data_IF_535517781356
#
_entry.id   IF_535517781356
#
_cell.length_a   1.000
_cell.length_b   1.000
_cell.length_c   1.000
_cell.angle_alpha   90.00
_cell.angle_beta   90.00
_cell.angle_gamma   90.00
#
_symmetry.space_group_name_H-M   'P 1'
#
loop_
_entity.id
_entity.type
_entity.pdbx_description
1 polymer ?
#
# COMPACT_ATOMS: atom_id res chain seq x y z
N UNK A 1 17.93 -6.54 -22.27
CA UNK A 1 17.68 -6.69 -20.62
C UNK A 1 16.56 -6.70 -19.90
N UNK A 2 15.92 -7.88 -19.22
CA UNK A 2 14.93 -8.22 -18.78
C UNK A 2 14.95 -8.01 -17.24
N UNK A 3 13.73 -7.75 -16.79
CA UNK A 3 13.69 -6.78 -15.18
C UNK A 3 12.29 -7.57 -15.10
N UNK A 4 12.64 -7.89 -13.79
CA UNK A 4 10.93 -8.66 -13.24
C UNK A 4 10.47 -7.09 -12.27
N UNK A 5 9.35 -6.27 -12.28
CA UNK A 5 9.09 -5.21 -11.62
C UNK A 5 7.69 -5.77 -10.37
N UNK A 6 8.47 -5.43 -9.61
CA UNK A 6 6.98 -6.03 -7.92
C UNK A 6 7.33 -4.62 -6.75
N UNK A 7 6.39 -4.32 -6.14
CA UNK A 7 6.27 -3.85 -4.94
C UNK A 7 5.24 -4.06 -3.97
N UNK A 8 5.01 -3.32 -2.89
CA UNK A 8 3.90 -3.27 -1.73
C UNK A 8 3.42 -4.60 -1.42
N UNK A 9 5.41 -4.99 -1.19
CA UNK A 9 4.85 -6.29 -0.47
C UNK A 9 4.12 -6.55 1.07
N UNK A 10 4.56 -5.36 1.96
CA UNK A 10 4.03 -5.19 3.43
C UNK A 10 3.97 -6.48 3.85
N UNK A 11 5.11 -6.92 4.16
CA UNK A 11 5.75 -8.44 4.73
C UNK A 11 5.32 -8.13 6.27
N UNK A 12 4.70 -9.07 6.85
CA UNK A 12 3.94 -9.27 8.34
C UNK A 12 2.69 -8.67 8.27
N UNK A 13 2.00 -7.58 6.97
CA UNK A 13 0.76 -7.08 7.48
C UNK A 13 -0.10 -8.20 7.98
N UNK A 14 -1.15 -7.71 8.82
CA UNK A 14 -2.57 -8.24 9.16
C UNK A 14 -4.02 -8.09 8.35
N UNK A 15 -4.88 -8.65 8.78
CA UNK A 15 -6.13 -8.26 7.89
C UNK A 15 -7.04 -8.57 8.83
N UNK A 16 -7.73 -7.79 9.75
CA UNK A 16 -8.20 -7.60 11.21
C UNK A 16 -7.60 -8.80 12.04
N UNK A 17 -6.54 -8.16 12.64
CA UNK A 17 -5.48 -8.69 13.12
C UNK A 17 -4.62 -10.33 13.19
N UNK A 18 -5.26 -10.93 11.69
CA UNK A 18 -5.01 -12.31 10.81
C UNK A 18 -3.75 -11.92 10.52
N UNK A 19 -2.61 -12.60 10.74
CA UNK A 19 -1.49 -12.37 9.30
C UNK A 19 -1.44 -13.20 8.37
N UNK A 20 -1.08 -12.45 7.36
CA UNK A 20 -0.97 -12.89 6.09
C UNK A 20 0.20 -13.40 5.24
N UNK A 21 1.22 -13.79 6.61
CA UNK A 21 2.54 -14.22 6.27
C UNK A 21 2.58 -15.40 5.57
N UNK A 22 1.58 -16.23 5.56
CA UNK A 22 1.75 -17.90 4.99
C UNK A 22 1.36 -17.54 3.30
N UNK A 23 0.50 -16.62 3.22
CA UNK A 23 0.11 -16.43 2.00
C UNK A 23 1.14 -15.73 1.35
N UNK A 24 1.94 -14.63 1.85
CA UNK A 24 3.04 -13.57 0.99
C UNK A 24 4.12 -14.57 0.72
N UNK A 25 4.44 -15.82 1.82
CA UNK A 25 5.43 -16.93 1.28
C UNK A 25 5.15 -17.63 0.30
N UNK A 26 3.86 -18.20 -0.09
CA UNK A 26 2.93 -18.81 -0.84
C UNK A 26 3.44 -18.10 -2.28
N UNK A 27 3.11 -16.66 -2.25
CA UNK A 27 2.72 -15.89 -3.62
C UNK A 27 4.32 -15.70 -3.53
N UNK A 28 5.19 -15.39 -2.77
CA UNK A 28 7.26 -14.80 -3.24
C UNK A 28 7.41 -16.25 -4.08
N UNK A 29 6.94 -17.42 -3.05
CA UNK A 29 7.47 -18.68 -3.71
C UNK A 29 6.77 -19.21 -5.09
N UNK A 30 5.64 -18.92 -5.67
CA UNK A 30 5.40 -19.13 -6.71
C UNK A 30 6.29 -17.65 -7.93
N UNK A 31 6.36 -16.49 -7.57
CA UNK A 31 7.16 -16.19 -8.15
C UNK A 31 8.63 -16.35 -8.53
N UNK A 32 9.65 -16.48 -7.31
CA UNK A 32 10.54 -17.63 -7.21
C UNK A 32 10.38 -18.62 -8.40
N UNK A 33 9.38 -19.60 -8.56
CA UNK A 33 9.32 -20.33 -9.87
C UNK A 33 9.25 -19.46 -11.07
N UNK A 34 8.52 -18.79 -10.82
CA UNK A 34 8.39 -18.00 -12.52
C UNK A 34 9.36 -17.15 -12.36
N UNK A 35 10.34 -16.95 -12.07
CA UNK A 35 11.89 -16.11 -12.14
C UNK A 35 12.69 -17.56 -12.60
N UNK A 36 12.80 -18.42 -12.26
CA UNK A 36 13.51 -19.91 -12.71
C UNK A 36 12.97 -20.02 -14.31
N UNK A 37 11.35 -19.63 -14.74
CA UNK A 37 11.19 -20.07 -16.20
C UNK A 37 11.98 -18.71 -16.75
N UNK A 38 11.64 -17.41 -16.46
CA UNK A 38 11.67 -16.37 -16.74
C UNK A 38 13.01 -15.97 -17.23
N UNK A 39 13.74 -16.09 -15.66
CA UNK A 39 15.25 -15.69 -16.03
C UNK A 39 15.81 -14.62 -16.03
N UNK A 40 14.93 -13.43 -15.47
CA UNK A 40 15.63 -11.75 -15.32
C UNK A 40 16.93 -12.23 -15.06
N UNK A 41 17.34 -10.54 -15.42
CA UNK A 41 18.86 -9.94 -15.36
C UNK A 41 18.66 -9.59 -14.22
N UNK A 42 17.57 -8.73 -13.64
CA UNK A 42 17.01 -8.00 -12.66
C UNK A 42 15.49 -8.17 -11.73
N UNK A 43 16.08 -7.86 -10.94
CA UNK A 43 14.38 -7.95 -10.07
C UNK A 43 14.70 -6.44 -9.70
N UNK A 44 13.42 -5.50 -9.50
CA UNK A 44 13.65 -4.46 -8.65
C UNK A 44 12.20 -4.30 -7.55
N UNK A 45 11.91 -4.06 -6.60
CA UNK A 45 11.64 -4.19 -5.46
C UNK A 45 11.17 -2.79 -5.33
N UNK A 46 10.00 -2.00 -5.67
CA UNK A 46 9.38 -0.43 -5.88
C UNK A 46 9.09 -0.06 -4.39
N UNK A 47 9.96 -0.64 -3.38
CA UNK A 47 9.07 0.10 -1.90
C UNK A 47 8.29 -0.61 -1.10
N UNK A 48 8.00 -0.36 0.19
CA UNK A 48 6.68 -0.74 1.00
C UNK A 48 7.09 -2.28 1.14
N UNK A 49 8.69 -2.90 1.59
CA UNK A 49 8.72 -4.18 1.79
C UNK A 49 8.05 -4.83 2.94
N UNK A 50 7.99 -4.02 3.81
CA UNK A 50 7.47 -4.37 5.49
C UNK A 50 6.37 -3.42 5.83
N UNK A 51 5.43 -4.11 6.21
CA UNK A 51 4.32 -3.23 6.44
C UNK A 51 4.16 -2.13 7.86
N UNK A 52 5.28 -2.20 8.38
CA UNK A 52 5.94 -0.91 9.74
C UNK A 52 7.23 -1.18 9.31
N UNK A 53 7.78 0.25 10.40
CA UNK A 53 8.90 -0.16 10.41
C UNK A 53 9.76 -0.57 11.78
N UNK A 54 9.08 -1.57 12.18
CA UNK A 54 9.36 -2.61 12.97
C UNK A 54 9.27 -3.93 12.48
N UNK A 55 8.95 -4.41 11.29
CA UNK A 55 8.84 -5.89 11.21
C UNK A 55 9.36 -6.87 11.65
N UNK A 56 8.30 -8.08 12.27
CA UNK A 56 8.50 -9.29 12.91
C UNK A 56 9.85 -10.11 12.69
N UNK A 57 10.68 -10.83 13.64
CA UNK A 57 11.87 -11.70 13.10
C UNK A 57 11.10 -12.75 11.88
N UNK A 58 10.18 -13.03 11.46
CA UNK A 58 9.33 -13.91 10.59
C UNK A 58 9.67 -12.85 9.41
N UNK A 59 8.88 -11.79 9.51
CA UNK A 59 8.72 -10.84 8.40
C UNK A 59 10.09 -10.96 7.72
N UNK A 60 11.05 -10.47 8.51
CA UNK A 60 13.12 -10.43 7.96
C UNK A 60 12.95 -11.56 7.54
N UNK A 61 12.83 -12.84 8.21
CA UNK A 61 13.38 -14.58 7.84
C UNK A 61 13.04 -14.44 5.77
N UNK A 62 11.84 -14.13 5.87
CA UNK A 62 10.84 -13.95 4.81
C UNK A 62 11.31 -12.97 4.03
N UNK A 63 12.05 -12.07 4.03
CA UNK A 63 12.59 -11.46 3.24
C UNK A 63 14.14 -11.45 2.53
N UNK A 64 14.74 -11.98 3.68
CA UNK A 64 15.80 -12.38 3.64
C UNK A 64 16.11 -13.70 2.55
N UNK A 65 15.43 -14.59 2.76
CA UNK A 65 15.11 -15.97 1.92
C UNK A 65 14.55 -15.66 0.62
N UNK A 66 14.03 -14.32 0.54
CA UNK A 66 13.35 -13.73 -0.94
C UNK A 66 14.48 -13.61 -1.88
N UNK A 67 15.09 -12.47 -1.07
CA UNK A 67 16.24 -12.02 -1.47
C UNK A 67 16.93 -12.79 -2.23
N UNK A 68 17.92 -13.49 -1.24
CA UNK A 68 18.38 -14.80 -1.68
C UNK A 68 18.18 -15.61 -3.14
N UNK A 69 16.72 -15.84 -2.96
CA UNK A 69 16.19 -16.68 -4.00
C UNK A 69 16.15 -16.01 -5.20
N UNK A 70 15.64 -14.59 -5.18
CA UNK A 70 15.89 -14.19 -6.46
C UNK A 70 16.87 -13.98 -7.00
N UNK A 71 18.31 -13.08 -5.92
CA UNK A 71 19.57 -13.61 -6.45
C UNK A 71 20.08 -14.69 -7.14
N UNK A 72 19.29 -15.75 -7.16
CA UNK A 72 19.99 -17.03 -7.60
C UNK A 72 21.55 -16.98 -7.80
N UNK A 73 22.11 -16.63 -6.30
CA UNK A 73 23.92 -16.86 -5.93
C UNK A 73 24.40 -15.90 -7.34
N UNK A 74 24.12 -14.40 -7.60
CA UNK A 74 24.44 -13.77 -7.79
C UNK A 74 24.33 -13.56 -9.16
N UNK A 75 23.47 -14.94 -9.75
CA UNK A 75 23.08 -14.85 -11.49
C UNK A 75 22.35 -13.43 -11.81
N UNK A 76 21.18 -13.19 -11.01
CA UNK A 76 20.25 -11.71 -11.03
C UNK A 76 20.85 -10.80 -10.09
N UNK A 77 20.52 -9.67 -10.62
CA UNK A 77 20.70 -8.55 -9.48
C UNK A 77 19.10 -7.96 -9.36
N UNK A 78 19.26 -8.01 -8.02
CA UNK A 78 17.94 -7.19 -6.66
C UNK A 78 18.09 -6.35 -6.73
N UNK A 79 17.47 -5.13 -7.01
CA UNK A 79 17.66 -3.79 -6.50
C UNK A 79 15.88 -3.33 -5.43
N UNK A 80 16.44 -3.07 -3.95
CA UNK A 80 14.92 -2.65 -3.00
C UNK A 80 15.54 -1.71 -3.26
N UNK A 81 14.43 -0.37 -3.00
CA UNK A 81 14.41 0.87 -2.96
C UNK A 81 13.59 1.00 -1.58
N UNK A 82 13.26 1.74 -0.76
CA UNK A 82 12.82 2.08 0.62
C UNK A 82 11.70 2.76 0.04
N UNK A 83 10.05 1.73 0.49
CA UNK A 83 8.76 2.73 0.59
C UNK A 83 8.30 3.62 1.95
N UNK A 84 7.31 4.26 2.06
CA UNK A 84 7.11 4.96 3.18
C UNK A 84 6.64 4.03 4.64
N UNK A 85 6.57 2.85 4.38
CA UNK A 85 6.20 2.31 5.37
C UNK A 85 7.68 1.66 6.11
N UNK A 86 8.65 1.66 5.14
CA UNK A 86 10.18 0.75 5.36
C UNK A 86 10.74 2.13 6.64
N UNK A 87 11.38 1.23 7.32
CA UNK A 87 12.80 1.66 7.82
C UNK A 87 14.02 1.64 7.40
N UNK A 88 14.07 3.02 6.73
CA UNK A 88 15.69 3.08 5.79
C UNK A 88 17.15 2.24 6.30
N UNK A 89 17.14 2.97 7.83
CA UNK A 89 18.63 2.39 8.41
C UNK A 89 18.18 0.87 8.09
N UNK A 90 17.24 -0.17 8.76
CA UNK A 90 16.78 -1.39 9.13
C UNK A 90 17.13 -1.93 7.88
N UNK A 91 16.51 -1.98 6.69
CA UNK A 91 16.56 -2.15 5.62
C UNK A 91 18.03 -2.31 4.54
N UNK A 92 18.89 -0.90 5.13
CA UNK A 92 20.18 -1.15 4.87
C UNK A 92 21.35 -1.77 5.49
N UNK A 93 20.92 -2.26 7.06
CA UNK A 93 21.75 -3.19 7.36
C UNK A 93 22.09 -4.38 7.20
N UNK A 94 21.28 -5.06 6.03
CA UNK A 94 21.72 -6.91 5.56
C UNK A 94 23.37 -6.10 4.48
N UNK A 95 23.01 -4.95 3.85
CA UNK A 95 24.33 -4.57 2.94
C UNK A 95 25.31 -4.78 2.89
N UNK A 96 26.20 -5.20 3.84
CA UNK A 96 27.83 -5.99 3.71
C UNK A 96 27.35 -7.22 3.66
N UNK A 97 26.60 -8.13 3.94
CA UNK A 97 26.08 -9.22 3.35
C UNK A 97 25.22 -9.67 2.11
N UNK A 98 24.49 -8.87 1.68
CA UNK A 98 24.14 -8.68 -0.01
C UNK A 98 24.51 -8.89 -1.06
N UNK A 99 25.74 -7.99 -0.80
CA UNK A 99 27.23 -7.87 -2.07
C UNK A 99 27.26 -9.11 -2.60
N UNK A 100 27.68 -10.13 -2.01
CA UNK A 100 27.80 -11.19 -2.72
C UNK A 100 26.66 -11.39 -3.52
N UNK A 101 25.45 -11.25 -3.09
CA UNK A 101 24.52 -12.32 -3.89
C UNK A 101 23.83 -11.69 -4.67
N UNK A 102 24.38 -10.32 -5.27
CA UNK A 102 24.03 -9.38 -6.08
C UNK A 102 22.79 -8.30 -6.01
N UNK A 103 23.15 -8.19 -4.79
CA UNK A 103 21.72 -7.62 -3.89
C UNK A 103 22.42 -6.49 -3.71
N UNK A 104 21.25 -4.98 -4.21
CA UNK A 104 21.41 -3.67 -3.55
C UNK A 104 20.49 -2.92 -3.04
N UNK A 105 20.23 -2.25 -1.83
CA UNK A 105 19.68 -1.32 -1.51
C UNK A 105 19.42 -0.14 -1.48
N UNK A 106 18.55 0.54 -1.69
CA UNK A 106 18.32 1.86 -1.27
C UNK A 106 17.33 2.43 -0.57
N UNK A 107 17.77 2.50 0.22
CA UNK A 107 16.60 2.87 2.12
C UNK A 107 16.36 4.51 1.69
N UNK A 108 17.06 5.11 1.43
CA UNK A 108 16.16 6.78 1.32
C UNK A 108 16.85 7.12 -0.45
N UNK A 109 16.50 8.02 -0.70
CA UNK A 109 16.93 8.97 -2.01
C UNK A 109 18.38 9.08 -1.95
N UNK A 110 19.40 9.23 -0.89
CA UNK A 110 20.47 10.00 -0.89
C UNK A 110 21.34 8.38 -0.76
N UNK A 111 20.68 7.53 -0.40
CA UNK A 111 21.52 6.25 -0.34
C UNK A 111 22.77 5.67 -1.23
N UNK A 112 23.52 5.71 -1.18
CA UNK A 112 24.88 5.58 -2.14
C UNK A 112 25.51 4.14 -2.12
N UNK A 113 25.68 3.74 -3.08
CA UNK A 113 26.27 1.77 -2.83
C UNK A 113 27.68 2.14 -3.81
N UNK A 114 28.85 1.29 -3.46
CA UNK A 114 30.23 1.22 -3.64
C UNK A 114 30.30 0.47 -4.94
N UNK A 115 31.06 1.38 -5.93
CA UNK A 115 31.26 0.46 -7.23
C UNK A 115 32.16 -0.46 -6.38
N UNK A 116 32.04 -1.69 -7.60
CA UNK A 116 32.75 -3.04 -7.10
C UNK A 116 31.81 -3.70 -7.73
N UNK A 117 32.09 -5.60 -7.54
CA UNK A 117 31.46 -6.78 -7.95
C UNK A 117 30.28 -6.84 -6.71
N UNK A 118 29.04 -7.12 -7.95
CA UNK A 118 27.92 -7.57 -7.07
C UNK A 118 27.53 -8.91 -7.82
N UNK A 119 27.00 -10.12 -7.40
CA UNK A 119 27.46 -11.29 -7.78
C UNK A 119 28.31 -11.43 -8.80
N UNK A 120 27.52 -12.11 -10.34
CA UNK A 120 28.60 -11.33 -11.02
C UNK A 120 28.61 -9.78 -12.22
N UNK A 121 27.91 -9.38 -11.79
CA UNK A 121 28.12 -7.73 -12.33
C UNK A 121 29.17 -7.08 -11.88
N UNK A 122 29.96 -6.28 -12.65
CA UNK A 122 30.78 -5.08 -12.10
C UNK A 122 29.73 -3.69 -12.42
N UNK A 123 29.42 -3.41 -11.07
CA UNK A 123 28.26 -2.08 -10.44
C UNK A 123 29.53 -0.91 -10.80
N UNK A 124 29.15 0.24 -11.18
CA UNK A 124 29.91 1.60 -11.00
C UNK A 124 28.55 2.50 -10.61
N UNK A 125 29.32 2.75 -9.23
CA UNK A 125 28.01 4.18 -8.50
C UNK A 125 27.85 5.33 -9.42
N UNK A 126 27.42 6.15 -9.44
CA UNK A 126 27.22 6.90 -10.35
C UNK A 126 26.58 8.53 -9.10
N UNK A 127 26.75 8.24 -7.62
CA UNK A 127 26.45 9.03 -6.82
C UNK A 127 25.37 8.18 -6.35
N UNK A 128 24.34 9.62 -5.35
CA UNK A 128 23.30 9.61 -4.33
C UNK A 128 22.35 8.49 -5.57
N UNK A 129 21.60 7.66 -5.09
CA UNK A 129 20.38 6.89 -5.81
C UNK A 129 20.63 6.25 -6.97
N UNK A 130 22.20 6.28 -8.15
CA UNK A 130 22.27 6.13 -8.96
C UNK A 130 23.46 5.04 -9.36
N UNK A 131 23.43 3.91 -10.37
CA UNK A 131 24.65 3.27 -10.83
C UNK A 131 24.20 2.88 -12.40
N UNK A 132 25.44 2.27 -12.69
CA UNK A 132 25.27 1.50 -14.02
C UNK A 132 26.14 0.17 -13.59
N UNK A 133 26.03 -0.43 -14.92
CA UNK A 133 26.40 -2.08 -15.25
C UNK A 133 26.33 -2.30 -16.78
N UNK A 134 26.98 -3.70 -17.22
CA UNK A 134 26.96 -4.03 -18.23
C UNK A 134 26.08 -5.18 -18.22
N UNK A 135 24.62 -5.57 -19.41
CA UNK A 135 23.71 -6.62 -19.57
C UNK A 135 24.46 -7.22 -20.82
N UNK A 136 25.26 -8.10 -20.86
CA UNK A 136 26.13 -8.34 -22.11
C UNK A 136 26.60 -7.01 -22.62
N UNK A 137 26.15 -7.02 -23.62
CA UNK A 137 26.72 -5.60 -24.63
C UNK A 137 25.99 -4.36 -24.11
N UNK A 138 24.90 -4.37 -23.76
CA UNK A 138 24.14 -3.02 -23.29
C UNK A 138 24.80 -2.62 -22.13
N UNK A 139 24.87 -1.42 -22.04
CA UNK A 139 25.05 -0.22 -20.75
C UNK A 139 23.60 -0.17 -20.31
N UNK A 140 23.12 -0.12 -18.80
CA UNK A 140 22.44 0.16 -17.68
C UNK A 140 22.78 1.06 -16.91
N UNK A 141 21.58 1.77 -16.80
CA UNK A 141 21.78 2.97 -16.05
C UNK A 141 20.38 2.87 -15.22
N UNK A 142 20.06 2.89 -13.90
CA UNK A 142 19.64 2.38 -12.77
C UNK A 142 19.45 3.86 -11.94
N UNK A 143 18.84 4.81 -11.56
CA UNK A 143 18.35 5.51 -11.00
C UNK A 143 16.99 4.85 -9.93
N UNK A 144 17.40 5.15 -8.55
CA UNK A 144 16.91 4.64 -7.19
C UNK A 144 16.42 5.64 -6.60
N UNK A 145 15.20 6.14 -6.89
CA UNK A 145 14.37 6.97 -5.97
C UNK A 145 13.78 6.91 -5.09
N UNK A 146 14.27 6.01 -3.68
CA UNK A 146 13.11 5.98 -2.85
C UNK A 146 12.40 6.84 -2.29
N UNK A 147 11.31 6.34 -1.66
CA UNK A 147 10.53 7.66 -0.83
C UNK A 147 10.69 9.21 -0.37
N UNK A 148 10.90 9.69 -1.35
CA UNK A 148 10.96 11.60 -0.45
C UNK A 148 10.17 12.07 0.42
N UNK A 149 10.80 11.78 1.77
CA UNK A 149 10.32 12.57 2.85
C UNK A 149 11.20 13.42 3.39
N UNK A 150 10.90 14.48 3.99
CA UNK A 150 11.20 15.83 4.44
C UNK A 150 12.58 15.34 4.93
N UNK A 151 12.17 14.39 5.95
CA UNK A 151 13.46 13.53 6.89
C UNK A 151 14.53 12.85 5.86
N UNK A 152 14.51 11.94 4.68
CA UNK A 152 14.60 11.21 3.84
C UNK A 152 15.62 12.09 3.20
N UNK A 153 15.35 13.04 2.70
CA UNK A 153 15.63 14.21 1.96
C UNK A 153 17.33 14.95 2.29
N UNK A 154 16.57 15.24 4.17
CA UNK A 154 17.33 16.04 4.79
C UNK A 154 16.60 17.50 4.09
N UNK A 155 15.58 17.77 4.21
CA UNK A 155 15.37 18.77 2.99
C UNK A 155 13.96 19.31 3.59
N UNK A 156 13.91 20.58 3.77
CA UNK A 156 12.24 21.62 4.07
C UNK A 156 11.75 21.34 2.83
N UNK A 157 10.49 20.51 2.69
CA UNK A 157 10.01 20.73 1.23
C UNK A 157 9.17 21.38 0.79
N UNK A 158 8.42 22.01 1.73
CA UNK A 158 7.25 23.33 1.86
C UNK A 158 7.50 24.13 3.42
N UNK A 159 7.61 25.35 3.12
CA UNK A 159 7.69 26.65 3.99
C UNK A 159 6.38 27.37 4.41
N UNK A 160 5.14 26.98 3.58
CA UNK A 160 4.15 27.37 3.96
C UNK A 160 2.79 26.93 4.32
N UNK A 161 1.71 27.15 5.30
CA UNK A 161 0.84 26.65 6.01
C UNK A 161 -0.19 26.32 5.28
N UNK A 162 -0.53 27.00 4.27
CA UNK A 162 -1.48 26.89 3.26
C UNK A 162 -1.27 25.21 2.54
N UNK A 163 -2.32 24.52 2.15
CA UNK A 163 -2.21 23.23 1.76
C UNK A 163 -2.12 23.45 0.64
N UNK A 164 -2.89 24.22 -0.68
CA UNK A 164 -2.21 24.31 -2.08
C UNK A 164 -0.63 24.94 -2.26
N UNK A 165 -0.50 25.62 -1.43
CA UNK A 165 1.27 26.43 -1.43
C UNK A 165 2.07 25.22 -1.19
N UNK A 166 1.68 24.24 -0.10
CA UNK A 166 2.44 23.21 0.30
C UNK A 166 2.83 21.87 -0.87
N UNK A 167 1.84 21.68 -1.17
CA UNK A 167 1.57 20.76 -2.71
C UNK A 167 2.43 21.20 -4.02
N UNK A 168 2.63 22.93 -4.34
CA UNK A 168 3.08 23.69 -5.07
C UNK A 168 4.36 23.35 -4.57
N UNK A 169 5.14 23.64 -3.74
CA UNK A 169 6.57 23.58 -3.20
C UNK A 169 7.17 22.43 -3.27
N UNK A 170 6.44 21.17 -2.67
CA UNK A 170 6.99 19.69 -2.93
C UNK A 170 6.76 19.60 -4.14
N UNK A 171 5.83 19.99 -5.28
CA UNK A 171 5.69 19.47 -6.71
C UNK A 171 7.30 19.98 -7.10
N UNK A 172 7.33 21.11 -7.26
CA UNK A 172 8.76 21.52 -7.51
C UNK A 172 9.64 21.48 -7.07
N UNK A 173 9.90 21.01 -5.86
CA UNK A 173 11.27 19.97 -5.22
C UNK A 173 11.63 18.82 -5.60
N UNK A 174 10.31 18.11 -6.34
CA UNK A 174 10.45 17.14 -6.94
C UNK A 174 10.93 16.85 -8.54
N UNK A 175 10.01 18.03 -9.03
CA UNK A 175 10.26 18.27 -10.18
C UNK A 175 12.36 18.32 -10.09
N UNK A 176 12.94 19.38 -9.50
CA UNK A 176 14.15 19.64 -9.81
C UNK A 176 14.85 18.11 -9.31
N UNK A 177 14.54 17.55 -8.14
CA UNK A 177 15.31 16.81 -7.83
C UNK A 177 14.99 15.20 -9.13
N UNK A 178 14.24 15.42 -9.60
CA UNK A 178 13.88 14.17 -11.02
C UNK A 178 14.87 14.91 -11.96
N UNK A 179 15.02 15.84 -12.66
CA UNK A 179 15.91 16.64 -13.30
C UNK A 179 17.17 16.54 -12.90
N UNK A 180 17.86 16.04 -11.68
CA UNK A 180 18.82 15.90 -11.47
C UNK A 180 19.31 14.03 -11.89
N UNK A 181 17.79 13.44 -11.24
CA UNK A 181 17.94 11.59 -11.47
C UNK A 181 18.03 11.97 -13.89
N UNK A 182 17.31 12.51 -13.86
CA UNK A 182 17.45 12.59 -15.54
C UNK A 182 18.94 12.60 -15.86
N UNK A 183 19.38 13.36 -15.32
CA UNK A 183 21.12 13.63 -15.70
C UNK A 183 21.82 12.55 -15.92
N UNK A 184 21.64 11.43 -15.27
CA UNK A 184 22.33 10.29 -15.21
C UNK A 184 22.18 9.42 -16.29
N UNK A 185 20.85 9.29 -16.56
CA UNK A 185 20.88 9.36 -18.32
C UNK A 185 21.09 9.10 -18.94
N UNK A 186 21.44 8.37 -20.22
CA UNK A 186 22.41 8.32 -21.69
C UNK A 186 21.78 7.37 -22.86
N UNK A 187 21.68 8.54 -23.71
CA UNK A 187 21.29 8.13 -25.17
C UNK A 187 22.31 6.23 -25.43
N UNK A 188 21.37 5.75 -26.02
CA UNK A 188 22.10 4.48 -26.62
C UNK A 188 22.34 3.14 -25.11
N UNK A 189 21.75 3.95 -24.08
CA UNK A 189 21.90 2.75 -22.84
C UNK A 189 20.37 2.68 -22.57
N UNK A 190 20.61 1.21 -21.55
CA UNK A 190 18.72 1.25 -21.11
C UNK A 190 18.56 1.94 -19.59
N UNK A 191 17.93 3.20 -19.65
CA UNK A 191 17.60 3.69 -18.64
C UNK A 191 16.48 3.48 -18.11
N UNK A 192 16.74 2.96 -16.70
CA UNK A 192 15.69 2.52 -15.84
C UNK A 192 16.02 3.36 -14.27
N UNK A 193 14.45 4.01 -14.25
CA UNK A 193 13.91 4.59 -12.54
C UNK A 193 13.33 3.64 -11.81
N UNK A 194 13.48 3.70 -10.43
CA UNK A 194 12.39 3.01 -9.30
C UNK A 194 12.64 3.54 -8.44
N UNK A 195 11.22 4.36 -8.28
CA UNK A 195 10.60 4.92 -7.09
C UNK A 195 9.21 4.00 -6.28
N UNK A 196 8.78 5.07 -5.05
CA UNK A 196 7.96 5.03 -4.60
C UNK A 196 7.23 6.18 -4.04
N UNK A 197 5.95 6.60 -4.80
CA UNK A 197 5.75 7.66 -5.01
C UNK A 197 4.39 7.55 -5.58
N UNK A 198 3.27 8.25 -5.31
CA UNK A 198 2.11 8.37 -6.03
C UNK A 198 1.80 9.59 -6.69
N UNK A 199 1.36 9.20 -7.97
CA UNK A 199 0.96 10.46 -9.07
C UNK A 199 -0.09 10.27 -9.74
N UNK A 200 -0.39 11.57 -10.24
CA UNK A 200 -1.91 11.98 -10.92
C UNK A 200 -2.18 10.89 -11.54
N UNK A 201 -3.74 10.57 -11.74
CA UNK A 201 -4.15 9.47 -12.29
C UNK A 201 -4.26 8.38 -12.59
N UNK A 202 -3.49 7.87 -11.25
CA UNK A 202 -3.82 6.70 -11.23
C UNK A 202 -4.84 6.32 -9.69
N UNK A 203 -5.57 4.92 -9.76
CA UNK A 203 -6.35 4.60 -8.98
C UNK A 203 -5.88 3.92 -8.08
N UNK A 204 -5.94 4.61 -6.84
CA UNK A 204 -5.74 4.00 -5.46
C UNK A 204 -7.38 2.44 -4.86
N UNK A 205 -6.33 1.75 -4.54
CA UNK A 205 -7.75 0.50 -3.89
C UNK A 205 -8.13 0.79 -2.56
N UNK A 206 -7.64 1.94 -1.85
CA UNK A 206 -8.09 2.41 -0.82
C UNK A 206 -7.37 1.59 0.82
N UNK A 207 -6.44 0.63 0.49
CA UNK A 207 -5.86 0.35 1.27
C UNK A 207 -4.24 0.95 1.71
N UNK A 208 -3.70 1.75 0.66
CA UNK A 208 -3.14 2.83 0.87
C UNK A 208 -3.32 4.13 2.04
N UNK A 209 -1.79 4.43 2.30
CA UNK A 209 -2.05 5.50 3.57
C UNK A 209 -2.20 6.41 3.03
N UNK A 210 -3.44 7.68 3.52
CA UNK A 210 -3.77 8.49 3.06
C UNK A 210 -2.09 10.00 3.04
N UNK A 211 -2.62 10.17 1.71
CA UNK A 211 -1.03 10.70 1.14
C UNK A 211 -1.02 12.00 2.18
N UNK A 212 -1.88 13.04 3.00
CA UNK A 212 -1.70 13.62 4.00
C UNK A 212 -0.98 13.27 5.49
N UNK A 213 -1.25 12.09 5.55
CA UNK A 213 -1.00 11.48 7.08
C UNK A 213 1.02 11.32 6.83
N UNK A 214 1.50 10.99 5.32
CA UNK A 214 3.05 10.93 5.42
C UNK A 214 3.99 11.76 4.45
N UNK A 215 3.37 12.96 4.67
CA UNK A 215 4.16 14.14 4.17
C UNK A 215 4.48 14.17 2.45
N UNK A 216 4.02 12.96 1.80
CA UNK A 216 4.10 13.57 0.27
C UNK A 216 2.69 13.60 -0.85
N UNK A 217 2.91 14.13 -1.55
CA UNK A 217 1.42 14.64 -2.31
C UNK A 217 1.76 14.05 -3.62
N UNK A 218 0.33 13.38 -4.37
CA UNK A 218 0.44 13.68 -5.51
C UNK A 218 1.00 14.09 -6.26
N UNK A 219 2.20 13.47 -7.40
CA UNK A 219 3.25 14.12 -8.22
C UNK A 219 2.21 13.96 -9.69
N UNK A 220 2.45 15.04 -10.34
CA UNK A 220 2.12 14.89 -11.98
C UNK A 220 2.80 14.13 -12.77
N UNK A 221 2.07 13.65 -13.75
CA UNK A 221 3.50 12.49 -14.56
C UNK A 221 4.54 13.01 -15.74
N UNK A 222 4.44 14.26 -15.68
CA UNK A 222 4.92 14.98 -16.78
C UNK A 222 6.41 15.29 -16.04
N UNK A 223 6.24 15.56 -14.75
CA UNK A 223 7.71 16.08 -14.10
C UNK A 223 9.00 14.57 -13.89
N UNK A 224 8.15 13.51 -14.00
CA UNK A 224 9.39 12.51 -14.01
C UNK A 224 10.52 12.19 -15.45
N UNK A 225 11.51 12.04 -15.30
CA UNK A 225 12.73 12.10 -15.98
C UNK A 225 12.34 11.21 -17.07
N UNK A 226 12.38 12.27 -17.95
CA UNK A 226 11.97 12.15 -19.49
C UNK A 226 12.78 10.98 -20.36
N UNK A 227 14.09 11.27 -19.91
CA UNK A 227 15.09 9.65 -20.71
C UNK A 227 15.23 8.56 -19.99
N UNK A 228 14.24 8.49 -18.57
CA UNK A 228 13.76 6.97 -18.34
C UNK A 228 13.03 6.36 -19.34
N UNK A 229 13.58 5.03 -19.99
CA UNK A 229 13.36 3.98 -20.77
C UNK A 229 11.94 3.69 -20.11
N UNK A 230 12.03 3.09 -19.23
CA UNK A 230 10.74 2.52 -17.75
C UNK A 230 10.92 2.90 -16.80
N UNK A 231 9.81 3.16 -16.18
CA UNK A 231 9.67 4.31 -14.27
C UNK A 231 8.63 2.96 -13.81
N UNK A 232 9.40 1.94 -12.94
CA UNK A 232 8.97 0.94 -11.55
C UNK A 232 8.52 1.73 -10.69
N UNK A 233 7.00 1.68 -10.28
CA UNK A 233 6.58 2.38 -9.13
C UNK A 233 6.10 1.38 -8.22
N UNK A 234 6.19 1.73 -6.88
CA UNK A 234 5.26 1.14 -5.88
C UNK A 234 4.68 2.62 -5.31
N UNK A 235 4.01 1.81 -4.14
CA UNK A 235 3.02 2.53 -3.63
C UNK A 235 1.50 2.42 -3.86
N UNK A 236 0.99 2.43 -5.14
CA UNK A 236 -0.21 1.88 -5.34
C UNK A 236 -0.77 0.90 -5.88
N UNK A 237 -1.58 -0.30 -4.72
CA UNK A 237 -1.34 -1.58 -4.65
C UNK A 237 -2.17 -1.83 -6.12
N UNK A 238 -2.76 -0.95 -6.53
CA UNK A 238 -3.20 -1.49 -7.77
C UNK A 238 -2.71 -1.60 -9.01
N UNK A 239 -1.93 -2.61 -9.74
CA UNK A 239 -1.21 -2.79 -11.03
C UNK A 239 -1.90 -1.99 -12.01
N UNK A 240 -1.13 -1.55 -12.71
CA UNK A 240 -1.65 -0.40 -13.42
C UNK A 240 -0.83 0.28 -14.17
N UNK A 241 -1.08 1.09 -15.58
CA UNK A 241 -0.26 1.59 -16.06
C UNK A 241 -0.74 3.09 -15.56
N UNK A 242 0.75 4.43 -15.89
CA UNK A 242 -0.04 6.03 -15.28
C UNK A 242 -0.75 6.16 -16.63
N UNK A 243 -1.79 6.87 -16.31
CA UNK A 243 -2.76 7.32 -17.78
C UNK A 243 -1.13 8.39 -18.36
N UNK A 244 -1.70 8.39 -20.16
CA UNK A 244 -0.62 9.39 -20.81
C UNK A 244 0.56 9.12 -21.02
N UNK A 245 1.07 8.09 -20.76
CA UNK A 245 2.72 8.13 -20.52
C UNK A 245 3.40 6.92 -21.28
N UNK A 246 2.42 6.45 -22.14
CA UNK A 246 2.44 5.48 -23.26
C UNK A 246 2.96 4.23 -23.04
N UNK A 247 2.42 3.92 -21.09
CA UNK A 247 2.99 2.57 -20.76
C UNK A 247 4.67 2.65 -20.04
N UNK A 248 5.43 3.91 -20.56
CA UNK A 248 6.33 4.29 -19.75
C UNK A 248 6.39 4.12 -17.84
N UNK A 249 5.39 4.31 -17.54
CA UNK A 249 5.52 4.86 -16.43
C UNK A 249 4.24 3.90 -15.71
N UNK A 250 4.96 2.53 -14.60
CA UNK A 250 3.99 1.57 -13.97
C UNK A 250 3.73 0.74 -13.17
N UNK A 251 2.99 1.23 -12.31
CA UNK A 251 2.96 0.53 -10.58
C UNK A 251 2.81 -1.60 -11.37
N UNK A 252 3.31 -1.66 -10.29
CA UNK A 252 3.31 -3.51 -10.50
C UNK A 252 2.08 -3.80 -9.55
N UNK A 253 1.91 -2.93 -8.75
CA UNK A 253 0.76 -3.54 -7.49
C UNK A 253 1.14 -4.18 -6.12
N UNK A 254 0.37 -4.48 -5.11
CA UNK A 254 0.85 -5.22 -4.19
C UNK A 254 0.76 -6.63 -4.87
N UNK A 255 1.41 -7.92 -3.75
CA UNK A 255 1.29 -9.08 -3.94
C UNK A 255 0.13 -9.73 -3.81
N UNK A 256 -0.42 -9.23 -2.81
CA UNK A 256 -2.09 -9.99 -2.04
C UNK A 256 -3.14 -8.44 -1.69
N UNK A 257 -4.36 -8.88 -2.49
CA UNK A 257 -5.07 -7.83 -1.79
C UNK A 257 -5.07 -7.66 0.05
N UNK A 258 -4.69 -6.50 0.46
CA UNK A 258 -5.04 -6.28 2.05
C UNK A 258 -5.61 -5.58 2.53
N UNK A 259 -6.67 -5.28 1.95
CA UNK A 259 -7.87 -4.56 2.34
C UNK A 259 -9.50 -5.18 1.61
N UNK A 260 -10.64 -5.12 2.06
CA UNK A 260 -12.17 -5.57 1.61
C UNK A 260 -12.34 -5.29 0.23
N UNK A 261 -12.20 -3.86 -0.20
CA UNK A 261 -11.81 -2.89 -1.11
C UNK A 261 -11.18 -3.75 -2.42
N UNK A 262 -10.30 -4.53 -1.93
CA UNK A 262 -9.16 -4.74 -3.10
C UNK A 262 -9.83 -6.50 -3.79
N UNK A 263 -11.42 -7.00 -2.97
CA UNK A 263 -11.53 -8.75 -3.40
C UNK A 263 -11.53 -8.76 -4.14
N UNK A 264 -11.80 -8.22 -5.23
CA UNK A 264 -12.49 -8.64 -7.13
C UNK A 264 -11.03 -8.16 -7.66
N UNK A 265 -9.70 -7.33 -7.04
CA UNK A 265 -8.61 -7.22 -7.99
C UNK A 265 -7.49 -8.44 -8.09
N UNK A 266 -7.38 -8.47 -9.27
CA UNK A 266 -6.18 -8.94 -9.51
C UNK A 266 -4.55 -8.56 -9.52
N UNK A 267 -3.90 -9.45 -8.33
CA UNK A 267 -2.74 -9.05 -8.27
C UNK A 267 -1.49 -9.20 -9.38
N UNK A 268 -0.43 -8.61 -9.73
CA UNK A 268 0.53 -9.05 -10.78
C UNK A 268 2.00 -8.25 -10.50
N UNK A 269 2.77 -8.76 -10.96
CA UNK A 269 3.79 -7.69 -11.05
C UNK A 269 4.00 -8.27 -12.79
N UNK A 270 5.11 -6.98 -13.09
CA UNK A 270 5.27 -7.21 -14.31
C UNK A 270 6.80 -7.39 -14.78
N UNK A 271 6.74 -8.11 -15.72
CA UNK A 271 8.18 -8.65 -16.69
C UNK A 271 8.00 -7.26 -17.54
N UNK A 272 9.40 -6.58 -17.58
CA UNK A 272 9.83 -5.34 -18.81
C UNK A 272 11.04 -6.15 -19.74
N UNK A 273 10.74 -6.43 -20.91
CA UNK A 273 11.90 -6.35 -21.82
C UNK A 273 12.63 -4.76 -21.99
N UNK A 274 13.54 -4.30 -22.50
CA UNK A 274 14.01 -3.29 -22.40
C UNK A 274 15.44 -3.56 -23.26
N UNK A 275 15.58 -2.61 -24.50
CA UNK A 275 16.59 -2.51 -25.25
C UNK A 275 17.22 -0.79 -25.79
N UNK A 276 18.14 -0.67 -25.90
CA UNK A 276 18.66 1.11 -25.78
C UNK A 276 18.03 1.44 -27.06
N UNK A 277 17.11 2.39 -27.35
CA UNK A 277 16.17 2.92 -27.87
C UNK A 277 14.81 2.65 -28.85
N UNK A 278 14.33 1.31 -27.98
CA UNK A 278 13.30 0.70 -28.15
C UNK A 278 12.54 0.98 -27.37
N UNK A 279 10.99 1.13 -27.61
CA UNK A 279 10.04 0.89 -26.27
C UNK A 279 9.42 -0.13 -25.60
N UNK A 280 9.75 -0.34 -24.25
CA UNK A 280 9.66 -1.24 -23.21
C UNK A 280 8.51 -2.23 -23.61
N UNK A 281 8.68 -3.45 -23.83
CA UNK A 281 8.06 -4.61 -23.78
C UNK A 281 7.32 -5.26 -22.47
N UNK A 282 6.43 -4.98 -21.99
CA UNK A 282 5.87 -5.66 -20.34
C UNK A 282 5.13 -6.57 -20.75
N UNK A 283 4.91 -7.55 -20.26
CA UNK A 283 3.90 -8.99 -19.79
C UNK A 283 3.72 -8.61 -18.14
N UNK A 284 2.27 -8.95 -17.93
CA UNK A 284 2.11 -8.99 -17.04
C UNK A 284 1.89 -10.59 -16.56
N UNK A 285 2.55 -10.64 -14.91
CA UNK A 285 2.83 -12.05 -14.47
C UNK A 285 1.70 -11.77 -13.17
N UNK A 286 0.53 -12.78 -13.45
CA UNK A 286 -0.53 -12.58 -12.47
C UNK A 286 0.04 -13.80 -11.53
N UNK A 287 -0.47 -13.06 -10.19
CA UNK A 287 0.12 -13.88 -8.60
C UNK A 287 -1.35 -14.09 -8.78
N UNK A 288 -0.68 -15.78 -7.66
CA UNK A 288 -2.10 -16.52 -7.38
C UNK A 288 -2.81 -15.75 -5.77
N UNK A 289 -4.10 -15.71 -5.70
CA UNK A 289 -4.38 -15.42 -4.20
C UNK A 289 -5.01 -16.99 -3.22
N UNK A 290 -4.16 -17.46 -2.62
CA UNK A 290 -4.54 -18.54 -1.79
C UNK A 290 -5.39 -18.62 -1.01
N UNK A 291 -6.33 -17.58 -0.21
CA UNK A 291 -6.56 -17.08 0.87
C UNK A 291 -7.52 -15.90 -0.08
N UNK A 292 -8.63 -16.13 -0.64
CA UNK A 292 -8.84 -14.67 -1.63
C UNK A 292 -10.09 -14.22 -0.33
N UNK A 293 -10.17 -13.01 -0.27
CA UNK A 293 -11.08 -12.01 0.28
C UNK A 293 -12.64 -11.98 0.15
N UNK A 294 -13.70 -12.88 0.62
CA UNK A 294 -14.98 -12.72 0.29
C UNK A 294 -15.76 -12.06 1.28
N UNK A 295 -16.63 -11.04 0.53
CA UNK A 295 -17.79 -10.59 0.85
C UNK A 295 -19.27 -11.47 0.77
N UNK A 296 -19.17 -11.82 2.03
CA UNK A 296 -20.86 -12.90 1.95
C UNK A 296 -21.67 -12.43 2.71
N UNK A 297 -22.68 -11.70 1.74
CA UNK A 297 -24.08 -11.38 2.11
C UNK A 297 -25.18 -12.56 2.12
N UNK A 298 -26.13 -12.36 3.62
CA UNK A 298 -26.57 -13.28 3.92
C UNK A 298 -28.35 -12.46 4.13
N UNK A 299 -29.37 -13.47 4.11
CA UNK A 299 -30.61 -12.64 4.20
C UNK A 299 -30.72 -12.73 5.68
N UNK A 300 -30.45 -14.05 6.76
CA UNK A 300 -30.89 -14.16 7.98
C UNK A 300 -29.58 -14.93 8.27
N UNK A 301 -29.43 -15.17 9.72
CA UNK A 301 -28.38 -15.42 10.60
C UNK A 301 -28.72 -17.20 10.36
N UNK A 302 -29.46 -18.03 9.71
CA UNK A 302 -29.67 -19.79 9.70
C UNK A 302 -29.16 -19.04 8.17
N UNK A 303 -29.04 -18.62 7.23
CA UNK A 303 -28.69 -18.77 5.63
C UNK A 303 -27.04 -18.64 6.11
N UNK A 304 -27.05 -18.11 6.72
CA UNK A 304 -25.35 -17.69 7.08
C UNK A 304 -24.99 -18.71 8.05
N UNK A 305 -25.00 -19.11 8.74
CA UNK A 305 -24.83 -20.53 9.21
C UNK A 305 -24.76 -22.05 8.44
N UNK A 306 -25.70 -21.77 7.72
CA UNK A 306 -25.46 -22.35 6.48
C UNK A 306 -24.35 -22.61 5.70
N UNK A 307 -24.24 -21.52 4.97
CA UNK A 307 -23.15 -21.05 4.39
C UNK A 307 -21.65 -21.03 4.97
N UNK A 308 -21.44 -21.50 6.26
CA UNK A 308 -20.33 -21.21 7.29
C UNK A 308 -20.26 -22.65 7.12
N UNK A 309 -21.26 -23.69 7.10
CA UNK A 309 -21.28 -25.13 7.15
C UNK A 309 -20.59 -25.90 5.75
N UNK A 310 -21.50 -25.08 4.78
CA UNK A 310 -20.96 -25.59 3.23
C UNK A 310 -19.67 -25.22 3.13
N UNK A 311 -19.09 -23.95 3.57
CA UNK A 311 -17.73 -23.39 3.34
C UNK A 311 -16.88 -23.64 4.50
N UNK A 312 -17.19 -24.48 5.59
CA UNK A 312 -15.77 -25.07 6.32
C UNK A 312 -14.82 -25.23 5.93
N UNK A 313 -14.47 -25.91 4.97
CA UNK A 313 -12.95 -26.01 4.58
C UNK A 313 -12.28 -25.39 3.59
N UNK A 314 -13.37 -24.43 2.83
CA UNK A 314 -13.13 -23.84 1.81
C UNK A 314 -11.70 -22.58 2.77
N UNK A 315 -10.84 -22.49 1.92
CA UNK A 315 -9.83 -21.18 2.28
C UNK A 315 -10.13 -19.85 1.60
N UNK A 316 -10.77 -19.28 2.45
CA UNK A 316 -10.91 -17.60 2.36
C UNK A 316 -10.96 -17.01 3.52
N UNK A 317 -11.00 -15.82 3.05
CA UNK A 317 -11.09 -14.62 4.40
C UNK A 317 -12.61 -14.22 4.30
N UNK A 318 -13.25 -13.82 5.13
CA UNK A 318 -14.93 -13.77 5.15
C UNK A 318 -15.10 -12.12 5.97
N UNK A 319 -15.79 -11.70 5.26
CA UNK A 319 -16.67 -10.58 5.72
C UNK A 319 -18.07 -10.87 5.40
N UNK A 320 -18.66 -10.85 6.66
CA UNK A 320 -19.97 -11.66 6.75
C UNK A 320 -21.16 -9.84 6.87
N UNK A 321 -22.10 -9.83 5.99
CA UNK A 321 -23.18 -9.70 6.48
C UNK A 321 -24.63 -9.86 6.16
N UNK A 322 -24.92 -10.00 7.37
CA UNK A 322 -26.40 -10.46 8.18
C UNK A 322 -27.43 -9.57 8.13
N UNK A 323 -28.46 -9.62 7.23
CA UNK A 323 -30.03 -9.18 7.33
C UNK A 323 -30.43 -9.65 8.88
N UNK A 324 -30.64 -8.42 9.49
CA UNK A 324 -31.15 -9.16 10.98
C UNK A 324 -32.37 -7.94 11.35
N UNK A 325 -33.60 -8.27 12.34
CA UNK A 325 -34.53 -7.48 12.85
C UNK A 325 -34.21 -7.25 14.43
N UNK A 326 -33.24 -7.74 14.60
CA UNK A 326 -32.18 -7.48 16.23
C UNK A 326 -31.24 -7.63 16.25
N UNK A 327 -30.64 -7.64 17.82
CA UNK A 327 -29.61 -8.15 17.71
C UNK A 327 -29.10 -9.12 17.50
N UNK A 328 -27.76 -9.61 17.09
CA UNK A 328 -26.98 -11.21 16.41
C UNK A 328 -26.60 -11.58 18.05
N UNK A 329 -26.95 -12.40 18.48
CA UNK A 329 -26.54 -12.69 20.25
C UNK A 329 -25.47 -13.13 20.42
N UNK A 330 -24.52 -13.45 21.04
CA UNK A 330 -22.69 -13.70 21.44
C UNK A 330 -22.73 -15.38 21.07
N UNK A 331 -23.80 -16.01 21.39
CA UNK A 331 -23.65 -17.67 21.32
C UNK A 331 -24.06 -18.08 19.71
N UNK A 332 -24.36 -16.95 18.78
CA UNK A 332 -24.99 -16.67 17.37
C UNK A 332 -23.45 -16.22 16.99
N UNK A 333 -22.90 -15.23 16.96
CA UNK A 333 -21.62 -15.57 16.64
C UNK A 333 -20.34 -15.96 17.06
N UNK A 334 -20.43 -16.96 18.00
CA UNK A 334 -19.71 -17.58 18.55
C UNK A 334 -19.75 -19.12 17.51
N UNK A 335 -21.12 -19.81 17.32
CA UNK A 335 -21.79 -20.80 16.57
C UNK A 335 -20.95 -20.05 14.70
N UNK A 336 -21.13 -18.84 14.36
CA UNK A 336 -21.33 -18.63 13.21
C UNK A 336 -19.15 -19.01 13.32
N UNK A 337 -18.45 -18.48 13.65
CA UNK A 337 -16.69 -18.40 14.19
C UNK A 337 -16.06 -19.72 14.52
N UNK A 338 -17.24 -20.79 14.86
CA UNK A 338 -17.14 -21.78 15.10
C UNK A 338 -16.91 -22.86 13.50
N UNK A 339 -18.05 -22.97 13.10
CA UNK A 339 -18.15 -23.42 12.22
C UNK A 339 -17.24 -23.03 10.57
N UNK A 340 -16.59 -21.68 10.65
CA UNK A 340 -15.81 -21.02 9.69
C UNK A 340 -14.75 -19.99 10.60
N UNK A 341 -13.50 -20.49 10.68
CA UNK A 341 -12.60 -19.62 11.57
C UNK A 341 -12.51 -18.13 10.95
N UNK A 342 -12.48 -18.78 9.50
CA UNK A 342 -11.31 -17.49 9.01
C UNK A 342 -12.47 -16.15 8.78
N UNK A 343 -13.85 -16.25 9.54
CA UNK A 343 -14.45 -14.93 9.79
C UNK A 343 -14.20 -14.35 9.98
N UNK A 344 -13.48 -12.72 9.80
CA UNK A 344 -13.01 -11.46 10.21
C UNK A 344 -13.87 -10.73 10.87
N UNK A 345 -15.35 -10.25 9.76
CA UNK A 345 -16.08 -9.27 10.63
C UNK A 345 -17.53 -9.64 9.73
N UNK A 346 -18.26 -9.23 11.61
CA UNK A 346 -19.75 -9.83 11.47
C UNK A 346 -20.44 -8.55 11.00
N UNK A 347 -21.36 -8.19 10.39
CA UNK A 347 -21.72 -6.69 10.21
C UNK A 347 -23.39 -7.05 10.00
N UNK A 348 -24.31 -6.80 10.93
CA UNK A 348 -25.76 -6.61 11.02
C UNK A 348 -25.45 -5.60 10.16
N UNK A 349 -27.38 -5.98 9.21
CA UNK A 349 -27.61 -5.05 8.36
C UNK A 349 -29.30 -5.09 8.98
N UNK A 350 -29.59 -3.92 8.92
CA UNK A 350 -30.55 -3.64 9.85
C UNK A 350 -31.54 -3.78 8.38
N UNK A 351 -32.68 -4.58 8.61
CA UNK A 351 -34.50 -4.69 7.82
C UNK A 351 -34.65 -3.21 8.16
N UNK A 352 -34.38 -2.06 7.36
CA UNK A 352 -35.27 -1.24 7.26
C UNK A 352 -36.91 -1.52 6.85
N UNK A 353 -37.83 -1.40 7.77
CA UNK A 353 -39.42 -1.24 7.43
C UNK A 353 -39.07 0.42 6.61
N UNK A 354 -40.24 0.08 5.73
CA UNK A 354 -40.23 0.97 4.13
C UNK A 354 -41.41 2.35 5.24
N UNK A 355 -41.20 2.18 6.49
CA UNK A 355 -41.10 3.55 6.85
C UNK A 355 -40.80 4.88 5.95
N UNK A 356 -41.01 5.30 5.18
CA UNK A 356 -40.65 6.51 4.40
C UNK A 356 -40.09 7.52 5.70
N UNK A 357 -38.72 7.73 5.45
CA UNK A 357 -37.92 8.06 6.73
C UNK A 357 -38.47 10.07 5.90
N UNK A 358 -39.58 10.60 5.59
CA UNK A 358 -39.33 11.63 5.04
C UNK A 358 -38.01 12.55 5.71
N UNK A 359 -36.93 12.96 4.86
CA UNK A 359 -35.90 13.62 4.97
C UNK A 359 -36.39 15.18 5.23
N UNK A 360 -37.11 14.99 6.81
CA UNK A 360 -37.38 16.46 7.14
C UNK A 360 -36.68 16.96 8.01
N UNK A 361 -35.84 17.83 7.57
CA UNK A 361 -34.74 19.18 8.42
C UNK A 361 -34.25 18.57 9.71
N UNK A 362 -33.40 17.79 9.07
CA UNK A 362 -32.21 17.20 10.35
C UNK A 362 -31.67 18.88 10.49
N UNK A 363 -31.19 19.12 9.77
CA UNK A 363 -30.86 20.90 9.67
C UNK A 363 -30.96 22.09 10.66
N UNK A 364 -32.27 21.76 10.97
CA UNK A 364 -33.04 22.94 12.29
C UNK A 364 -33.08 21.96 13.15
N UNK A 365 -33.07 21.07 13.63
CA UNK A 365 -32.70 20.23 15.40
C UNK A 365 -31.96 20.35 16.20
N UNK A 366 -31.78 20.78 17.46
CA UNK A 366 -30.73 20.93 18.02
C UNK A 366 -30.34 19.74 18.60
N UNK A 367 -29.26 19.56 19.45
CA UNK A 367 -28.98 17.99 19.85
C UNK A 367 -30.00 17.24 20.64
N UNK A 368 -30.26 18.02 21.30
CA UNK A 368 -31.69 17.47 22.25
C UNK A 368 -32.62 17.26 21.09
N UNK A 369 -33.31 17.72 20.68
CA UNK A 369 -34.37 17.13 19.82
C UNK A 369 -34.01 15.71 19.09
N UNK A 370 -32.78 16.13 18.56
CA UNK A 370 -31.67 14.84 17.63
C UNK A 370 -31.51 13.48 18.82
N UNK A 371 -31.46 13.58 19.86
CA UNK A 371 -31.50 12.69 20.93
C UNK A 371 -32.90 12.14 21.03
N UNK A 372 -33.68 13.01 20.97
CA UNK A 372 -35.49 12.56 21.51
C UNK A 372 -35.92 11.54 20.06
N UNK A 373 -35.17 11.94 19.03
CA UNK A 373 -36.00 11.07 18.16
C UNK A 373 -35.13 9.83 17.67
N UNK A 374 -33.80 9.64 18.17
CA UNK A 374 -32.49 8.35 18.09
C UNK A 374 -33.38 7.60 19.65
N UNK A 375 -33.56 8.56 20.52
CA UNK A 375 -33.65 7.41 21.46
C UNK A 375 -35.39 6.62 21.06
N UNK A 376 -36.30 7.15 20.98
CA UNK A 376 -37.53 7.13 20.23
C UNK A 376 -37.45 6.06 19.49
N UNK A 377 -36.46 5.71 18.15
CA UNK A 377 -36.47 4.97 17.60
C UNK A 377 -35.31 3.54 18.21
N UNK A 378 -34.63 3.87 18.58
CA UNK A 378 -33.46 2.41 19.09
C UNK A 378 -34.20 1.90 20.36
N UNK A 379 -34.73 2.59 21.29
CA UNK A 379 -35.81 2.36 22.28
C UNK A 379 -37.55 1.31 22.41
N UNK A 380 -37.73 1.99 21.32
CA UNK A 380 -39.61 1.96 20.62
C UNK A 380 -39.83 2.01 22.45
N UNK A 381 -39.49 3.31 23.18
CA UNK A 381 -40.20 4.26 24.00
C UNK A 381 -40.82 5.41 23.89
N UNK A 382 -41.95 5.68 24.02
CA UNK A 382 -42.17 7.22 23.92
C UNK A 382 -42.05 8.46 24.07
N UNK A 383 -41.47 8.35 25.35
CA UNK A 383 -40.64 9.71 26.29
C UNK A 383 -38.92 9.06 26.79
N UNK A 384 -38.06 9.98 26.24
CA UNK A 384 -36.74 9.79 27.18
C UNK A 384 -36.73 9.89 28.72
N UNK A 385 -36.54 9.00 29.53
CA UNK A 385 -36.24 9.22 30.91
C UNK A 385 -36.13 10.71 31.49
N UNK A 386 -36.35 11.15 32.32
CA UNK A 386 -35.97 12.82 32.99
C UNK A 386 -34.44 12.89 33.30
N UNK A 387 -34.11 11.48 34.36
CA UNK A 387 -32.51 11.34 34.46
C UNK A 387 -31.51 11.30 32.87
N UNK A 388 -32.09 10.94 32.34
CA UNK A 388 -31.22 10.44 30.67
C UNK A 388 -31.20 11.59 29.94
N UNK A 389 -32.31 12.84 30.00
CA UNK A 389 -31.95 14.01 29.85
C UNK A 389 -31.38 14.76 30.58
N UNK A 390 -31.71 14.51 31.61
CA UNK A 390 -30.90 15.98 32.85
C UNK A 390 -29.04 15.31 32.33
N UNK A 391 -28.73 14.07 32.17
CA UNK A 391 -27.37 13.88 32.32
C UNK A 391 -26.77 14.28 30.63
N UNK A 392 -27.67 14.48 29.24
CA UNK A 392 -27.37 14.79 28.45
C UNK A 392 -27.01 16.50 28.05
N UNK A 393 -27.94 17.13 28.87
CA UNK A 393 -27.79 18.46 29.09
C UNK A 393 -26.47 19.09 30.29
N UNK A 394 -26.11 17.88 31.15
CA UNK A 394 -24.70 18.43 31.62
C UNK A 394 -23.51 17.98 30.88
N UNK A 395 -23.44 16.90 30.08
CA UNK A 395 -22.80 16.80 28.87
C UNK A 395 -22.44 17.70 27.61
N UNK A 396 -23.35 18.55 27.42
CA UNK A 396 -23.73 19.63 26.76
C UNK A 396 -22.91 21.17 26.85
N UNK A 397 -23.62 21.31 27.98
CA UNK A 397 -23.12 22.51 29.12
C UNK A 397 -21.37 22.49 29.30
N UNK A 398 -20.58 21.10 29.38
CA UNK A 398 -19.57 20.68 29.66
C UNK A 398 -18.72 20.78 28.84
N UNK A 399 -19.37 20.35 27.43
CA UNK A 399 -18.45 20.75 25.81
C UNK A 399 -18.62 22.42 25.72
N UNK A 400 -19.49 22.99 25.88
CA UNK A 400 -19.59 24.36 25.88
C UNK A 400 -18.82 24.90 26.28
N UNK A 401 -18.33 24.63 28.00
CA UNK A 401 -17.10 25.59 28.55
C UNK A 401 -15.69 25.13 28.37
N UNK A 402 -15.69 23.84 27.67
CA UNK A 402 -14.41 23.35 27.04
C UNK A 402 -13.94 24.11 25.38
N UNK A 403 -14.89 24.76 25.15
CA UNK A 403 -14.70 25.24 24.25
C UNK A 403 -14.48 26.87 24.17
N UNK A 404 -14.57 27.51 25.37
CA UNK A 404 -14.53 29.09 25.61
C UNK A 404 -13.27 29.10 26.15
N UNK A 405 -12.37 27.96 27.23
CA UNK A 405 -11.21 28.03 27.12
C UNK A 405 -9.54 28.14 26.04
N UNK A 406 -10.21 27.75 25.14
CA UNK A 406 -9.37 27.93 23.99
C UNK A 406 -8.52 29.49 23.53
N UNK A 407 -9.61 30.26 23.47
CA UNK A 407 -9.53 32.10 22.85
C UNK A 407 -9.60 32.49 24.10
N UNK A 408 -7.86 32.89 24.64
CA UNK A 408 -7.94 34.48 25.35
C UNK A 408 -6.16 33.73 25.88
N UNK A 409 -4.86 33.73 24.51
CA UNK A 409 -4.13 33.78 24.94
C UNK A 409 -2.95 34.51 23.93
N UNK A 410 -3.35 35.69 23.90
CA UNK A 410 -2.77 36.66 22.47
C UNK A 410 -1.77 37.75 23.42
N UNK A 411 -0.99 37.40 23.41
CA UNK A 411 0.36 38.74 23.40
C UNK A 411 1.87 37.93 22.78
#
# INVERSE_FOLDING_TARGET
>A
MKVLHTADWHLGKLLEGRSRLAEQREVLGYLTHKMQEKKPDMVVIAGDVFDNSNPSAQAEELFYEMLKAFGRDGECLVVVVGGNHDQPLRLEAVRPLAKEHGILIYGTPKSEILSGRYGKYEITSLGEGAFSFSCGEEKVIVVCAAYPSEKRLNEVLYTNNEEDERIADYTKRMEQWFLKCDQHFEEGAVNLMVSHVYTFGSTPDGSERSVQLGGSYILPANIFPEHADYIALGHVHKPQKVPGTDGRICYSGSILPYHKGEHTAAKSCRMVTMHPGEEPVTEEIYLPNPKPIELWKCESYEEALEKCKENANRSCWVYMQIRTDGVILEDQLKALKQEKEDILEIIPVWKMSEKEYKYTDWKQKNVQELFEVYYKEVRGSEAVPEEITKLLNVLLEEEEDETITVGDDGN
#
